data_IF_168040920734
#
_entry.id   IF_168040920734
#
_cell.length_a   1.000
_cell.length_b   1.000
_cell.length_c   1.000
_cell.angle_alpha   90.00
_cell.angle_beta   90.00
_cell.angle_gamma   90.00
#
_symmetry.space_group_name_H-M   'P 1'
#
loop_
_entity.id
_entity.type
_entity.pdbx_description
1 polymer ?
#
# COMPACT_ATOMS: atom_id res chain seq x y z
N UNK A 1 14.60 29.22 8.15
CA UNK A 1 13.90 28.71 8.11
C UNK A 1 13.34 27.09 7.39
N UNK A 2 12.56 26.10 7.18
CA UNK A 2 12.73 25.06 5.96
C UNK A 2 11.57 25.62 4.75
N UNK A 3 10.28 26.45 5.27
CA UNK A 3 9.71 26.97 4.35
C UNK A 3 9.20 28.15 4.33
N UNK A 4 9.93 29.39 3.29
CA UNK A 4 9.92 30.55 2.94
C UNK A 4 8.19 31.32 2.73
N UNK A 5 7.73 31.56 3.50
CA UNK A 5 6.06 32.24 3.31
C UNK A 5 6.42 33.33 3.21
N UNK A 6 5.85 34.56 1.85
CA UNK A 6 5.85 35.81 1.74
C UNK A 6 4.36 36.00 1.11
N UNK A 7 4.20 37.17 1.29
CA UNK A 7 2.83 37.72 0.71
C UNK A 7 3.09 38.84 -0.36
N UNK A 8 2.55 39.15 -1.51
CA UNK A 8 2.40 39.49 -2.92
C UNK A 8 2.95 41.00 -2.59
N UNK A 9 2.41 41.69 -1.50
CA UNK A 9 3.40 43.25 -0.99
C UNK A 9 4.82 42.76 -0.19
N UNK A 10 5.36 42.10 -0.50
CA UNK A 10 6.92 41.98 0.31
C UNK A 10 7.84 42.41 -1.10
N UNK A 11 8.58 42.63 -0.39
CA UNK A 11 10.19 43.06 -1.32
C UNK A 11 10.58 42.26 -2.64
N UNK A 12 10.73 42.94 -3.57
CA UNK A 12 11.13 41.88 -4.61
C UNK A 12 12.32 40.80 -4.32
N UNK A 13 13.32 40.98 -3.32
CA UNK A 13 14.63 40.71 -3.01
C UNK A 13 13.49 38.85 -2.15
N UNK A 14 12.99 39.24 -1.32
CA UNK A 14 11.93 38.47 -0.25
C UNK A 14 11.06 37.57 -1.77
N UNK A 15 11.01 38.05 -2.42
CA UNK A 15 9.66 36.86 -3.39
C UNK A 15 10.51 36.09 -4.36
N UNK A 16 12.27 36.46 -4.54
CA UNK A 16 12.76 35.65 -5.30
C UNK A 16 13.10 34.16 -4.46
N UNK A 17 13.52 34.71 -3.48
CA UNK A 17 14.03 33.55 -2.36
C UNK A 17 12.62 33.31 -1.51
N UNK A 18 11.64 32.81 -1.84
CA UNK A 18 10.21 32.62 -1.30
C UNK A 18 9.98 31.10 -1.56
N UNK A 19 9.41 30.06 -1.04
CA UNK A 19 8.77 29.02 -1.87
C UNK A 19 7.76 29.05 -1.87
N UNK A 20 6.84 29.85 -1.17
CA UNK A 20 5.44 29.69 -1.35
C UNK A 20 4.84 31.08 -1.09
N UNK A 21 4.63 31.83 -1.90
CA UNK A 21 3.98 33.47 -2.13
C UNK A 21 2.40 33.67 -2.02
N UNK A 22 1.87 34.09 -1.17
CA UNK A 22 0.43 34.55 -1.01
C UNK A 22 -0.28 35.53 -1.55
N UNK A 23 -0.30 35.16 -2.69
CA UNK A 23 -1.72 36.03 -3.34
C UNK A 23 -2.70 37.07 -2.96
N UNK A 24 -2.79 36.31 -1.83
CA UNK A 24 -4.14 37.07 -0.75
C UNK A 24 -3.62 36.90 0.76
N UNK A 25 -3.74 38.38 0.95
CA UNK A 25 -3.39 38.71 2.98
C UNK A 25 -4.28 38.20 3.63
N UNK A 26 -4.61 36.42 3.69
CA UNK A 26 -5.74 36.29 4.36
C UNK A 26 -4.98 34.85 5.03
N UNK A 27 -4.74 34.73 6.32
CA UNK A 27 -4.73 33.38 6.94
C UNK A 27 -4.92 32.47 6.76
N UNK A 28 -6.24 32.31 6.47
CA UNK A 28 -7.07 31.16 5.41
C UNK A 28 -6.22 30.47 4.26
N UNK A 29 -5.57 31.10 3.61
CA UNK A 29 -4.89 30.79 2.49
C UNK A 29 -3.70 29.59 3.20
N UNK A 30 -2.50 30.15 4.19
CA UNK A 30 -2.13 29.37 4.84
C UNK A 30 -2.75 28.08 5.40
N UNK A 31 -3.82 27.79 6.01
CA UNK A 31 -4.48 26.48 6.22
C UNK A 31 -4.88 25.49 5.69
N UNK A 32 -5.20 26.63 4.36
CA UNK A 32 -5.87 25.30 3.22
C UNK A 32 -4.10 24.90 2.45
N UNK A 33 -2.99 25.60 2.35
CA UNK A 33 -1.61 24.82 2.44
C UNK A 33 -1.57 24.01 3.17
N UNK A 34 -1.91 24.17 4.29
CA UNK A 34 -1.31 23.08 5.88
C UNK A 34 -2.40 21.41 5.28
N UNK A 35 -3.63 22.17 5.14
CA UNK A 35 -4.83 20.92 4.53
C UNK A 35 -4.04 19.91 3.60
N UNK A 36 -4.05 20.40 2.28
CA UNK A 36 -3.23 20.08 1.16
C UNK A 36 -1.77 19.16 1.41
N UNK A 37 -0.59 19.66 2.43
CA UNK A 37 0.40 19.10 3.14
C UNK A 37 0.12 17.61 3.66
N UNK A 38 -1.07 18.19 4.40
CA UNK A 38 -1.44 16.89 5.37
C UNK A 38 -1.97 15.52 4.23
N UNK A 39 -3.00 16.08 3.74
CA UNK A 39 -3.56 15.27 2.44
C UNK A 39 -2.50 14.65 1.41
N UNK A 40 -1.56 14.91 1.17
CA UNK A 40 -0.48 14.36 0.52
C UNK A 40 0.63 13.74 1.14
N UNK A 41 0.80 13.65 2.86
CA UNK A 41 1.42 13.11 3.72
C UNK A 41 0.77 11.91 4.28
N UNK A 42 -0.49 11.93 3.96
CA UNK A 42 -1.57 11.41 4.47
C UNK A 42 -1.54 9.73 3.53
N UNK A 43 -1.79 10.16 2.08
CA UNK A 43 -1.16 9.69 1.26
C UNK A 43 -0.41 8.56 0.61
N UNK A 44 0.95 9.59 1.40
CA UNK A 44 2.12 9.20 1.68
C UNK A 44 2.38 7.77 2.04
N UNK A 45 2.19 7.70 3.46
CA UNK A 45 2.11 6.93 4.49
C UNK A 45 0.83 5.77 4.42
N UNK A 46 -0.29 6.08 3.30
CA UNK A 46 -0.87 4.70 3.25
C UNK A 46 -0.11 3.94 1.80
N UNK A 47 0.37 4.63 1.12
CA UNK A 47 0.87 3.51 0.10
C UNK A 47 2.35 3.12 0.72
N UNK A 48 3.32 3.26 1.77
CA UNK A 48 4.06 2.88 2.38
C UNK A 48 3.85 1.74 2.71
N UNK A 49 2.58 1.60 3.97
CA UNK A 49 2.43 0.60 4.20
C UNK A 49 2.34 -0.68 3.33
N UNK A 50 1.45 -0.27 2.05
CA UNK A 50 1.47 -1.49 1.05
C UNK A 50 3.27 -2.04 0.82
N UNK A 51 3.89 -1.15 0.27
CA UNK A 51 4.89 -1.02 -0.08
C UNK A 51 6.36 -1.52 0.66
N UNK A 52 5.95 -1.30 1.97
CA UNK A 52 7.04 -1.70 2.76
C UNK A 52 6.18 -3.44 2.81
N UNK A 53 5.31 -3.54 3.59
CA UNK A 53 4.42 -5.15 3.68
C UNK A 53 5.34 -5.86 2.67
N UNK A 54 5.55 -5.46 1.20
CA UNK A 54 5.52 -5.90 -0.01
C UNK A 54 7.00 -6.76 0.05
N UNK A 55 8.14 -5.32 0.59
CA UNK A 55 9.20 -5.83 0.83
C UNK A 55 9.65 -6.58 2.01
N UNK A 56 8.74 -6.62 2.45
CA UNK A 56 8.69 -7.55 4.27
C UNK A 56 8.85 -8.86 3.68
N UNK A 57 7.50 -8.92 2.84
CA UNK A 57 7.30 -10.78 3.50
C UNK A 57 7.92 -10.93 2.08
N UNK A 58 8.38 -10.31 0.96
CA UNK A 58 9.40 -11.23 0.13
C UNK A 58 10.69 -11.31 0.44
N UNK A 59 11.15 -10.25 1.29
CA UNK A 59 12.27 -10.83 1.92
C UNK A 59 12.01 -12.12 2.88
N UNK A 60 10.87 -12.50 3.48
CA UNK A 60 10.70 -13.64 4.52
C UNK A 60 10.47 -14.37 3.63
N UNK A 61 9.89 -14.08 2.52
CA UNK A 61 9.59 -16.08 1.75
C UNK A 61 11.10 -15.80 1.20
N UNK A 62 11.86 -14.98 0.74
CA UNK A 62 13.25 -15.43 0.01
C UNK A 62 14.06 -15.81 1.47
N UNK A 63 14.24 -15.49 2.57
CA UNK A 63 14.74 -16.62 3.45
C UNK A 63 13.92 -17.49 3.90
N UNK A 64 12.62 -17.92 3.54
CA UNK A 64 11.99 -19.22 3.72
C UNK A 64 12.79 -20.55 2.84
N UNK A 65 12.65 -19.85 1.36
CA UNK A 65 13.21 -20.47 0.34
C UNK A 65 14.87 -21.16 0.25
N UNK A 66 15.71 -19.99 1.14
CA UNK A 66 17.09 -20.71 1.58
C UNK A 66 16.83 -21.69 2.77
N UNK A 67 16.25 -21.51 3.58
CA UNK A 67 16.00 -22.42 5.17
C UNK A 67 15.27 -23.46 4.65
N UNK A 68 14.50 -23.97 3.30
CA UNK A 68 14.18 -24.98 3.29
C UNK A 68 14.61 -25.49 2.20
N UNK A 69 15.22 -25.06 1.20
CA UNK A 69 15.82 -25.52 -0.02
C UNK A 69 14.84 -25.73 -0.82
N UNK A 70 13.01 -25.22 -1.25
CA UNK A 70 12.79 -25.55 -1.88
C UNK A 70 12.32 -24.46 -3.03
N UNK A 71 12.34 -24.94 -4.34
CA UNK A 71 12.20 -24.14 -5.17
C UNK A 71 11.38 -22.99 -5.09
N UNK A 72 11.91 -21.63 -6.36
CA UNK A 72 11.44 -20.30 -6.05
C UNK A 72 9.75 -20.46 -5.74
N UNK A 73 8.95 -19.85 -5.24
CA UNK A 73 7.35 -20.04 -5.41
C UNK A 73 6.65 -19.27 -5.83
N UNK A 74 6.94 -18.71 -7.12
CA UNK A 74 6.41 -17.97 -7.99
C UNK A 74 6.85 -17.89 -9.13
N UNK A 75 6.63 -18.23 -10.17
CA UNK A 75 7.18 -17.24 -11.61
C UNK A 75 7.89 -16.24 -11.80
N UNK A 76 8.89 -15.00 -11.81
CA UNK A 76 8.93 -14.29 -12.58
C UNK A 76 7.69 -12.84 -13.15
N UNK A 77 7.04 -13.68 -13.75
CA UNK A 77 5.83 -13.19 -14.34
C UNK A 77 4.79 -12.72 -13.30
N UNK A 78 4.30 -13.89 -12.52
CA UNK A 78 3.10 -13.94 -11.52
C UNK A 78 3.98 -12.63 -10.61
N UNK A 79 4.98 -12.98 -10.17
CA UNK A 79 5.57 -11.66 -9.18
C UNK A 79 5.19 -10.26 -9.82
N UNK A 80 5.55 -10.16 -11.39
CA UNK A 80 5.18 -8.79 -11.89
C UNK A 80 3.66 -8.90 -11.86
N UNK A 81 2.37 -9.41 -12.16
CA UNK A 81 1.04 -9.32 -11.92
C UNK A 81 0.63 -9.10 -10.43
N UNK A 82 0.81 -9.67 -9.24
CA UNK A 82 1.06 -9.42 -8.29
C UNK A 82 1.38 -8.20 -7.78
N UNK A 83 1.92 -7.47 -7.90
CA UNK A 83 2.64 -6.36 -8.08
C UNK A 83 1.64 -4.78 -8.40
N UNK A 84 1.50 -5.73 -9.67
CA UNK A 84 0.32 -4.62 -10.38
C UNK A 84 -0.90 -4.54 -9.59
N UNK A 85 -1.47 -5.43 -9.62
CA UNK A 85 -2.81 -6.06 -8.89
C UNK A 85 -2.39 -5.58 -7.48
N UNK A 86 -1.88 -5.52 -6.68
CA UNK A 86 -1.81 -5.14 -5.22
C UNK A 86 -1.20 -3.70 -4.85
N UNK A 87 -0.22 -3.20 -5.38
CA UNK A 87 0.16 -1.95 -5.43
C UNK A 87 0.31 -0.90 -6.39
N UNK A 88 0.51 -1.30 -7.37
CA UNK A 88 0.53 -0.30 -8.60
C UNK A 88 -0.73 0.76 -8.54
N UNK A 89 -2.16 -0.28 -9.49
CA UNK A 89 -2.97 0.33 -9.18
C UNK A 89 -3.96 0.94 -7.99
N UNK A 90 -3.51 0.43 -6.66
CA UNK A 90 -4.25 0.65 -5.87
C UNK A 90 -3.42 1.70 -4.99
N UNK A 91 -2.03 1.81 -5.42
CA UNK A 91 -1.49 3.03 -4.73
C UNK A 91 -1.50 4.88 -5.76
N UNK A 92 -1.91 4.53 -6.63
CA UNK A 92 -2.48 5.29 -7.45
C UNK A 92 -3.59 6.12 -7.30
N UNK A 93 -5.11 5.02 -7.07
CA UNK A 93 -6.37 5.70 -6.52
C UNK A 93 -5.83 5.93 -5.15
N UNK A 94 -5.07 5.41 -4.12
CA UNK A 94 -4.77 5.93 -2.73
C UNK A 94 -4.25 7.45 -2.50
N UNK A 95 -3.59 7.86 -3.18
CA UNK A 95 -2.89 8.98 -3.83
C UNK A 95 -4.40 9.85 -4.30
N UNK A 96 -5.12 9.50 -5.16
CA UNK A 96 -5.87 10.54 -5.89
C UNK A 96 -7.16 10.71 -4.70
N UNK A 97 -7.37 9.79 -4.00
CA UNK A 97 -8.64 9.78 -2.54
C UNK A 97 -8.02 10.03 -1.47
N UNK A 98 -6.70 10.48 -1.47
CA UNK A 98 -6.05 11.09 -0.05
C UNK A 98 -7.47 12.21 1.13
N UNK A 99 -7.11 11.89 2.05
CA UNK A 99 -8.33 12.86 2.87
C UNK A 99 -7.45 13.45 4.32
N UNK A 100 -7.12 14.75 4.18
CA UNK A 100 -6.37 15.42 5.31
C UNK A 100 -6.69 15.09 6.56
N UNK A 101 -5.69 14.64 7.59
CA UNK A 101 -5.80 14.39 8.69
C UNK A 101 -4.55 14.50 9.82
N UNK A 102 -4.89 15.17 10.43
CA UNK A 102 -4.37 15.33 12.14
C UNK A 102 -3.24 13.86 12.37
N UNK A 103 -2.20 13.92 12.07
CA UNK A 103 -1.09 13.19 12.37
C UNK A 103 -0.01 13.55 12.86
N UNK A 104 0.21 13.29 14.36
CA UNK A 104 1.47 13.72 14.79
C UNK A 104 2.76 13.06 14.17
N UNK A 105 3.51 14.36 14.29
CA UNK A 105 5.10 13.44 13.22
C UNK A 105 5.57 12.65 13.64
N UNK A 106 5.69 12.43 15.18
CA UNK A 106 6.40 11.51 16.28
C UNK A 106 5.95 10.19 16.41
N UNK A 107 5.35 9.55 16.02
CA UNK A 107 4.73 8.19 15.59
C UNK A 107 4.25 7.73 14.04
N UNK A 108 4.56 8.24 13.38
CA UNK A 108 4.81 7.63 11.38
C UNK A 108 5.53 6.29 11.82
N UNK A 109 6.61 6.14 12.16
CA UNK A 109 7.46 4.98 11.84
C UNK A 109 6.99 3.77 12.80
N UNK A 110 6.45 3.92 14.21
CA UNK A 110 5.83 3.28 14.79
C UNK A 110 4.26 2.50 14.07
N UNK A 111 3.80 3.76 13.58
CA UNK A 111 2.19 3.51 13.43
C UNK A 111 2.59 2.65 11.80
N UNK A 112 3.92 2.74 11.20
CA UNK A 112 4.22 2.16 10.12
C UNK A 112 4.32 0.61 10.36
N UNK A 113 5.35 0.66 11.22
CA UNK A 113 5.60 -1.03 11.89
C UNK A 113 4.77 -1.81 12.21
N UNK A 114 3.49 -1.39 13.17
CA UNK A 114 2.90 -2.19 13.49
C UNK A 114 1.35 -2.21 12.64
N UNK A 115 1.43 -1.75 11.47
CA UNK A 115 0.95 -2.31 10.38
C UNK A 115 1.48 -3.43 9.58
N UNK A 116 2.67 -2.92 9.05
CA UNK A 116 3.79 -3.04 8.28
C UNK A 116 4.15 -4.89 9.04
N UNK A 117 4.81 -5.38 9.67
CA UNK A 117 5.19 -6.05 10.41
C UNK A 117 4.45 -7.22 10.53
N UNK A 118 3.22 -7.58 11.54
CA UNK A 118 1.89 -8.40 11.09
C UNK A 118 2.11 -8.85 10.06
N UNK A 119 1.95 -7.70 9.22
CA UNK A 119 1.04 -8.06 7.29
C UNK A 119 1.89 -9.05 6.94
N UNK A 120 3.13 -8.18 7.25
CA UNK A 120 4.34 -9.09 5.88
C UNK A 120 4.41 -10.50 6.52
N UNK A 121 4.71 -10.55 8.06
CA UNK A 121 4.54 -11.93 8.47
C UNK A 121 3.55 -12.87 8.52
N UNK A 122 1.99 -12.66 8.31
CA UNK A 122 1.08 -13.22 8.12
C UNK A 122 1.23 -13.30 6.52
N UNK A 123 1.56 -12.97 5.40
CA UNK A 123 1.32 -12.73 4.41
C UNK A 123 2.42 -13.80 3.52
N UNK A 124 3.68 -13.49 4.31
CA UNK A 124 4.56 -14.45 4.44
C UNK A 124 4.66 -15.55 4.44
N UNK A 125 3.97 -15.81 5.69
CA UNK A 125 3.93 -17.30 6.51
C UNK A 125 2.75 -18.51 5.59
N UNK A 126 1.23 -17.25 5.14
CA UNK A 126 0.62 -18.00 4.27
C UNK A 126 1.40 -18.59 3.24
N UNK A 127 1.95 -17.81 2.16
CA UNK A 127 2.41 -17.94 1.09
C UNK A 127 3.40 -19.57 1.67
N UNK A 128 4.25 -19.30 2.58
CA UNK A 128 4.95 -20.81 2.67
C UNK A 128 4.11 -22.04 2.70
N UNK A 129 2.95 -21.72 3.66
CA UNK A 129 2.22 -22.92 4.11
C UNK A 129 1.25 -23.51 2.91
N UNK A 130 1.16 -22.51 1.82
CA UNK A 130 0.46 -22.76 0.41
C UNK A 130 1.48 -23.68 -0.39
N UNK A 131 2.23 -23.23 -0.36
CA UNK A 131 3.65 -23.79 -1.05
C UNK A 131 3.73 -24.81 -0.74
N UNK A 132 4.06 -25.47 0.66
CA UNK A 132 4.60 -26.18 0.86
C UNK A 132 3.05 -27.66 0.83
N UNK A 133 2.18 -27.22 1.40
CA UNK A 133 1.01 -28.23 0.89
C UNK A 133 0.62 -28.58 0.35
N UNK A 134 0.73 -27.40 -1.12
CA UNK A 134 0.77 -27.92 -2.84
C UNK A 134 1.50 -29.24 -3.49
N UNK A 135 2.83 -28.29 -2.87
CA UNK A 135 3.88 -28.78 -3.39
C UNK A 135 3.51 -31.10 -2.81
N UNK A 136 3.60 -30.91 -1.30
CA UNK A 136 3.31 -32.41 -0.81
C UNK A 136 2.12 -32.66 -1.32
N UNK A 137 0.99 -32.31 -1.60
CA UNK A 137 -0.33 -32.84 -2.21
C UNK A 137 -0.25 -33.60 -3.56
N UNK A 138 -0.02 -32.76 -4.51
CA UNK A 138 0.08 -32.78 -5.91
C UNK A 138 1.64 -32.88 -6.43
N UNK A 139 2.73 -32.87 -6.26
CA UNK A 139 4.15 -32.82 -6.56
C UNK A 139 4.21 -32.21 -7.55
N UNK A 140 3.54 -31.60 -7.97
CA UNK A 140 3.48 -30.64 -9.26
C UNK A 140 3.88 -29.05 -8.93
N UNK A 141 5.40 -28.63 -9.05
CA UNK A 141 5.49 -27.03 -8.48
C UNK A 141 4.61 -26.13 -9.47
N UNK A 142 4.35 -26.41 -10.53
CA UNK A 142 3.42 -25.53 -11.23
C UNK A 142 2.34 -25.50 -10.79
N UNK A 143 1.33 -25.79 -10.69
CA UNK A 143 0.32 -26.17 -9.51
C UNK A 143 0.72 -25.10 -7.85
N UNK A 144 1.97 -25.43 -7.39
CA UNK A 144 2.09 -24.75 -6.21
C UNK A 144 2.20 -23.47 -6.72
N UNK A 145 2.83 -23.08 -7.47
CA UNK A 145 3.39 -21.95 -7.79
C UNK A 145 2.06 -21.17 -8.07
N UNK A 146 1.21 -21.53 -8.80
CA UNK A 146 -0.11 -20.77 -9.19
C UNK A 146 -0.69 -20.77 -7.83
N UNK A 147 -1.00 -21.49 -7.33
CA UNK A 147 -1.74 -21.27 -5.49
C UNK A 147 -0.95 -20.09 -4.59
N UNK A 148 0.59 -20.15 -5.26
CA UNK A 148 1.04 -19.43 -4.14
C UNK A 148 0.62 -17.92 -4.69
N UNK A 149 0.30 -17.55 -6.01
CA UNK A 149 -0.10 -16.55 -6.76
C UNK A 149 -0.85 -16.05 -6.30
N UNK A 150 -1.80 -16.69 -6.98
CA UNK A 150 -3.59 -16.74 -6.29
C UNK A 150 -3.64 -16.20 -4.40
N UNK A 151 -2.93 -16.66 -3.81
CA UNK A 151 -2.99 -16.57 -2.58
C UNK A 151 -2.71 -14.91 -1.90
N UNK A 152 -1.30 -14.72 -2.67
CA UNK A 152 -0.52 -13.45 -2.55
C UNK A 152 -1.33 -12.35 -3.17
N UNK A 153 -2.04 -12.29 -4.38
CA UNK A 153 -2.99 -11.74 -5.07
C UNK A 153 -4.31 -11.15 -4.17
N UNK A 154 -4.89 -12.14 -3.49
CA UNK A 154 -6.17 -12.07 -2.37
C UNK A 154 -5.60 -11.49 -1.20
N UNK A 155 -3.88 -12.08 -0.63
CA UNK A 155 -3.83 -11.32 0.53
C UNK A 155 -3.60 -10.05 0.09
N UNK A 156 -3.05 -9.80 -0.50
CA UNK A 156 -2.50 -7.91 -1.09
C UNK A 156 -3.31 -7.36 -1.03
N UNK A 157 -4.54 -7.81 -1.95
CA UNK A 157 -5.74 -7.14 -2.01
C UNK A 157 -6.51 -6.79 -1.24
N UNK A 158 -6.86 -7.71 0.16
CA UNK A 158 -7.05 -7.59 1.41
C UNK A 158 -6.24 -6.73 2.02
N UNK A 159 -5.15 -6.48 2.23
CA UNK A 159 -4.05 -5.71 2.64
C UNK A 159 -4.46 -3.85 2.06
N UNK A 160 -5.14 -4.37 1.15
CA UNK A 160 -5.34 -2.74 0.42
C UNK A 160 -6.63 -2.33 1.05
N UNK A 161 -7.80 -3.30 1.58
CA UNK A 161 -8.81 -2.92 2.50
C UNK A 161 -8.28 -2.59 3.59
N UNK A 162 -7.34 -3.12 4.22
CA UNK A 162 -7.00 -2.76 5.75
C UNK A 162 -5.70 -1.60 5.95
N UNK A 163 -5.61 -0.91 4.87
CA UNK A 163 -4.74 -0.16 4.83
C UNK A 163 -5.67 0.89 4.87
N UNK A 164 -7.13 1.02 4.76
CA UNK A 164 -8.26 2.24 4.65
C UNK A 164 -9.30 1.03 5.13
N UNK A 165 -9.53 0.94 6.61
CA UNK A 165 -10.95 -0.43 6.64
C UNK A 165 -11.65 0.65 6.42
N UNK A 166 -12.88 0.12 5.99
CA UNK A 166 -13.76 0.80 5.69
C UNK A 166 -15.19 0.24 7.03
N UNK A 167 -14.42 -0.48 8.00
CA UNK A 167 -15.36 -0.93 8.70
C UNK A 167 -14.36 -1.10 10.31
N UNK A 168 -15.04 -0.50 11.50
CA UNK A 168 -14.04 -0.40 12.50
C UNK A 168 -13.85 -1.74 13.07
N UNK A 169 -14.30 -2.76 12.60
CA UNK A 169 -13.49 -4.31 13.44
C UNK A 169 -12.53 -4.52 12.61
N UNK A 170 -12.17 -4.09 11.39
CA UNK A 170 -10.92 -4.44 10.57
C UNK A 170 -9.94 -3.28 10.67
N UNK A 171 -9.76 -2.24 11.94
CA UNK A 171 -9.16 -1.08 12.11
C UNK A 171 -8.13 -1.62 13.78
N UNK A 172 -7.79 -3.13 12.70
CA UNK A 172 -6.16 -3.52 13.77
C UNK A 172 -5.32 -3.05 14.14
N UNK A 173 -5.54 -1.85 13.66
CA UNK A 173 -3.83 -0.65 13.99
C UNK A 173 -4.18 0.31 13.25
N UNK A 174 -4.85 0.58 12.06
CA UNK A 174 -5.16 1.93 11.56
C UNK A 174 -6.25 2.84 11.85
N UNK A 175 -6.45 4.10 11.44
CA UNK A 175 -7.53 5.00 11.84
C UNK A 175 -8.54 5.40 11.07
N UNK A 176 -10.02 4.57 11.43
CA UNK A 176 -11.10 4.37 10.60
C UNK A 176 -11.35 5.21 9.70
N UNK A 177 -10.94 5.03 8.57
CA UNK A 177 -12.20 5.71 7.05
C UNK A 177 -13.30 4.97 6.86
N UNK A 178 -14.46 5.76 6.46
CA UNK A 178 -15.62 5.34 6.28
C UNK A 178 -15.48 5.76 4.15
N UNK A 179 -14.64 5.95 4.05
CA UNK A 179 -14.53 5.58 2.26
C UNK A 179 -14.50 3.83 2.00
N UNK A 180 -15.55 3.88 1.05
CA UNK A 180 -15.78 2.80 0.81
C UNK A 180 -15.05 2.38 -0.72
N UNK A 181 -14.47 3.70 -1.43
CA UNK A 181 -14.16 3.43 -2.39
C UNK A 181 -12.68 2.55 -2.69
N UNK A 182 -11.63 2.39 -2.06
CA UNK A 182 -10.64 1.56 -1.62
C UNK A 182 -10.96 -0.05 -1.60
N UNK A 183 -12.36 -0.53 -0.97
CA UNK A 183 -12.87 -2.08 -1.04
C UNK A 183 -13.66 -2.19 -2.01
N UNK A 184 -14.39 -1.01 -3.04
CA UNK A 184 -14.81 -1.36 -4.12
C UNK A 184 -13.91 -1.25 -5.35
N UNK A 185 -12.47 -0.59 -5.25
CA UNK A 185 -11.58 -1.00 -6.18
C UNK A 185 -10.94 -2.53 -5.95
N UNK A 186 -10.74 -2.91 -4.71
CA UNK A 186 -10.06 -4.24 -4.67
C UNK A 186 -11.30 -5.23 -4.80
N UNK A 187 -12.61 -5.12 -5.07
CA UNK A 187 -13.67 -6.37 -5.49
C UNK A 187 -13.51 -6.06 -7.18
N UNK A 188 -13.34 -4.92 -7.76
CA UNK A 188 -13.43 -4.42 -8.60
C UNK A 188 -12.29 -5.50 -9.91
N UNK A 189 -11.22 -5.46 -8.84
CA UNK A 189 -9.67 -6.18 -9.28
C UNK A 189 -9.40 -7.36 -8.88
N UNK A 190 -10.30 -7.63 -7.49
CA UNK A 190 -10.52 -9.52 -7.65
C UNK A 190 -11.42 -10.09 -8.38
N UNK A 191 -12.49 -9.38 -9.06
CA UNK A 191 -13.30 -9.70 -10.46
C UNK A 191 -12.68 -9.97 -11.27
N UNK A 192 -11.81 -9.17 -11.97
CA UNK A 192 -10.98 -8.74 -13.44
C UNK A 192 -10.01 -9.85 -13.55
N UNK A 193 -9.00 -10.18 -11.91
CA UNK A 193 -8.49 -11.10 -11.61
C UNK A 193 -8.90 -12.47 -11.89
N UNK A 194 -10.27 -12.56 -11.18
CA UNK A 194 -10.68 -14.16 -11.98
C UNK A 194 -11.14 -14.41 -13.06
N UNK A 195 -11.53 -13.25 -14.00
CA UNK A 195 -12.08 -13.59 -15.15
C UNK A 195 -10.81 -13.87 -16.12
N UNK A 196 -9.45 -13.18 -15.53
CA UNK A 196 -8.58 -13.41 -16.70
C UNK A 196 -8.16 -14.65 -16.59
N UNK A 197 -8.53 -15.34 -15.02
CA UNK A 197 -7.96 -16.87 -15.34
C UNK A 197 -8.84 -17.48 -15.98
N UNK A 198 -10.10 -17.39 -15.76
CA UNK A 198 -11.32 -18.09 -16.43
C UNK A 198 -10.83 -18.05 -17.92
N UNK A 199 -10.41 -17.53 -18.49
CA UNK A 199 -10.38 -17.09 -19.88
C UNK A 199 -8.70 -17.38 -20.40
N UNK A 200 -8.12 -17.94 -19.50
CA UNK A 200 -6.35 -18.82 -19.68
C UNK A 200 -6.97 -20.57 -19.38
N UNK A 201 -7.61 -20.73 -18.93
CA UNK A 201 -7.86 -22.28 -18.47
C UNK A 201 -9.04 -23.00 -19.69
N UNK A 202 -9.56 -22.24 -20.69
CA UNK A 202 -10.48 -22.72 -21.82
C UNK A 202 -9.49 -22.88 -22.79
#
# INVERSE_FOLDING_TARGET
ANLAIVTKNSSQAALNESDIVLLEDSPTVLHQVLEKGQRILSGLLDILKLYLTQVFYLVLLILSIVLFATGFPYKSTQGSVIAVLTLTIPSLALTLWASPGIKHSDDFGRMLAHFVLPAAVTTSAAGVVVYSYFLERYADIAYAQLSVTHTLVVTGLLLVVFVRPPIRLLAGGSKYSADWKPTLLVLFLLIVFLDTDFYSAR
#
